data_IF_341981784501
#
_entry.id   IF_341981784501
#
_cell.length_a   1.000
_cell.length_b   1.000
_cell.length_c   1.000
_cell.angle_alpha   90.00
_cell.angle_beta   90.00
_cell.angle_gamma   90.00
#
_symmetry.space_group_name_H-M   'P 1'
#
loop_
_entity.id
_entity.type
_entity.pdbx_description
1 polymer ?
#
# COMPACT_ATOMS: atom_id res chain seq x y z
N UNK A 1 -24.45 15.39 -22.26
CA UNK A 1 -24.99 14.70 -22.05
C UNK A 1 -24.22 13.63 -21.50
N UNK A 2 -23.91 12.84 -20.29
CA UNK A 2 -22.79 11.87 -20.76
C UNK A 2 -24.00 10.16 -20.83
N UNK A 3 -23.90 9.50 -22.25
CA UNK A 3 -24.76 9.01 -22.81
C UNK A 3 -24.29 7.50 -21.38
N UNK A 4 -25.86 6.64 -21.18
CA UNK A 4 -25.70 5.50 -20.22
C UNK A 4 -25.74 4.53 -21.11
N UNK A 5 -23.59 3.96 -20.90
CA UNK A 5 -23.45 3.11 -21.79
C UNK A 5 -21.74 2.24 -21.21
N UNK A 6 -22.48 0.96 -21.37
CA UNK A 6 -21.39 0.27 -21.10
C UNK A 6 -20.51 -0.01 -21.63
N UNK A 7 -19.17 -0.06 -21.43
CA UNK A 7 -17.95 -0.39 -21.97
C UNK A 7 -16.75 -1.35 -21.71
N UNK A 8 -16.86 -2.43 -22.69
CA UNK A 8 -16.04 -3.28 -21.83
C UNK A 8 -14.45 -2.78 -22.68
N UNK A 9 -13.64 -2.65 -22.10
CA UNK A 9 -12.28 -2.63 -22.05
C UNK A 9 -11.05 -3.98 -21.80
N UNK A 10 -10.42 -3.88 -22.67
CA UNK A 10 -9.01 -4.93 -22.90
C UNK A 10 -8.25 -4.30 -23.14
N UNK A 11 -6.79 -3.89 -22.08
CA UNK A 11 -5.65 -3.38 -22.48
C UNK A 11 -4.66 -4.28 -22.14
N UNK A 12 -3.24 -4.43 -22.40
CA UNK A 12 -2.19 -4.91 -21.77
C UNK A 12 -1.36 -3.62 -21.11
N UNK A 13 -1.94 -2.41 -21.26
CA UNK A 13 -1.53 -1.50 -20.18
C UNK A 13 -1.69 -1.07 -19.14
N UNK A 14 -1.32 -1.42 -18.36
CA UNK A 14 -1.79 -1.10 -16.72
C UNK A 14 -2.40 0.24 -15.87
N UNK A 15 -1.13 0.88 -16.52
CA UNK A 15 -1.41 2.30 -16.32
C UNK A 15 -3.04 2.68 -17.74
N UNK A 16 -3.10 2.64 -18.49
CA UNK A 16 -4.47 2.58 -19.31
C UNK A 16 -5.77 2.22 -18.72
N UNK A 17 -5.87 1.29 -17.92
CA UNK A 17 -6.41 0.50 -17.22
C UNK A 17 -7.13 0.95 -16.02
N UNK A 18 -6.24 1.78 -15.25
CA UNK A 18 -5.95 2.53 -13.56
C UNK A 18 -6.43 3.99 -14.32
N UNK A 19 -6.29 3.82 -15.72
CA UNK A 19 -6.66 5.70 -15.78
C UNK A 19 -8.23 5.96 -16.08
N UNK A 20 -8.74 4.47 -17.07
CA UNK A 20 -10.01 4.50 -17.64
C UNK A 20 -10.92 3.92 -17.15
N UNK A 21 -10.62 2.99 -16.73
CA UNK A 21 -11.33 1.72 -15.99
C UNK A 21 -11.82 2.31 -14.87
N UNK A 22 -12.86 2.01 -14.40
CA UNK A 22 -14.35 2.84 -12.95
C UNK A 22 -13.78 1.34 -12.29
N UNK A 23 -14.34 0.20 -13.03
CA UNK A 23 -14.49 -1.22 -12.38
C UNK A 23 -13.06 -2.24 -13.45
N UNK A 24 -12.77 -3.49 -12.60
CA UNK A 24 -11.48 -3.66 -13.08
C UNK A 24 -11.60 -5.17 -12.83
N UNK A 25 -11.33 -6.12 -13.51
CA UNK A 25 -11.72 -7.67 -13.47
C UNK A 25 -10.33 -8.57 -13.17
N UNK A 26 -9.93 -9.25 -12.37
CA UNK A 26 -8.80 -10.03 -12.58
C UNK A 26 -9.21 -11.32 -13.05
N UNK A 27 -8.68 -11.82 -14.10
CA UNK A 27 -8.87 -13.44 -14.72
C UNK A 27 -7.60 -14.15 -15.16
N UNK A 28 -7.02 -14.97 -14.38
CA UNK A 28 -6.26 -15.84 -14.32
C UNK A 28 -6.83 -17.50 -14.54
N UNK A 29 -5.89 -17.72 -15.49
CA UNK A 29 -6.50 -19.46 -15.67
C UNK A 29 -7.99 -19.54 -16.35
N UNK A 30 -8.59 -18.97 -16.53
CA UNK A 30 -10.46 -19.15 -16.81
C UNK A 30 -10.91 -18.84 -16.04
N UNK A 31 -10.26 -18.39 -14.57
CA UNK A 31 -11.44 -18.37 -13.44
C UNK A 31 -11.75 -16.66 -13.27
N UNK A 32 -12.24 -15.82 -12.52
CA UNK A 32 -12.25 -14.85 -12.39
C UNK A 32 -11.52 -14.59 -10.71
N UNK A 33 -10.22 -14.39 -10.10
CA UNK A 33 -9.93 -13.93 -8.91
C UNK A 33 -10.59 -12.44 -7.98
N UNK A 34 -10.55 -11.66 -8.91
CA UNK A 34 -11.26 -10.47 -8.44
C UNK A 34 -12.01 -9.54 -9.38
N UNK A 35 -12.86 -8.63 -8.78
CA UNK A 35 -13.53 -7.36 -9.57
C UNK A 35 -13.78 -6.16 -8.40
N UNK A 36 -13.29 -5.32 -8.48
CA UNK A 36 -13.67 -3.60 -7.78
C UNK A 36 -13.35 -2.83 -8.69
N UNK A 37 -13.13 -1.80 -7.82
CA UNK A 37 -12.27 -0.65 -8.20
C UNK A 37 -10.73 -0.53 -8.09
N UNK A 38 -9.79 0.14 -8.21
CA UNK A 38 -8.49 -0.25 -8.31
C UNK A 38 -8.52 0.23 -6.92
N UNK A 39 -9.39 0.88 -6.08
CA UNK A 39 -8.51 1.05 -4.71
C UNK A 39 -9.51 -0.15 -3.59
N UNK A 40 -10.36 -0.91 -4.03
CA UNK A 40 -10.52 -2.25 -3.32
C UNK A 40 -9.85 -3.27 -3.74
N UNK A 41 -9.27 -3.43 -5.29
CA UNK A 41 -8.30 -4.40 -5.05
C UNK A 41 -6.97 -4.01 -4.67
N UNK A 42 -6.63 -2.30 -4.22
CA UNK A 42 -5.40 -2.45 -3.30
C UNK A 42 -6.00 -2.60 -1.76
N UNK A 43 -6.54 -1.93 -1.33
CA UNK A 43 -7.57 -2.85 -0.05
C UNK A 43 -7.31 -4.23 0.16
N UNK A 44 -7.40 -5.17 -0.53
CA UNK A 44 -7.70 -6.70 -0.56
C UNK A 44 -5.92 -7.03 -0.20
N UNK A 45 -5.18 -6.69 -1.07
CA UNK A 45 -3.46 -6.52 -1.14
C UNK A 45 -3.24 -6.19 0.40
N UNK A 46 -3.23 -5.04 0.78
CA UNK A 46 -2.78 -4.23 1.82
C UNK A 46 -3.80 -4.65 3.33
N UNK A 47 -4.51 -5.79 3.54
CA UNK A 47 -5.12 -6.27 4.22
C UNK A 47 -3.96 -7.63 4.71
N UNK A 48 -3.36 -8.11 3.53
CA UNK A 48 -2.84 -9.58 3.66
C UNK A 48 -1.49 -8.88 3.80
N UNK A 49 -1.04 -8.14 2.93
CA UNK A 49 0.69 -8.43 2.99
C UNK A 49 1.08 -6.84 3.93
N UNK A 50 0.40 -6.33 4.11
CA UNK A 50 0.66 -5.24 4.75
C UNK A 50 0.40 -3.95 3.98
N UNK A 51 1.21 -2.64 4.54
CA UNK A 51 1.82 -1.34 4.27
C UNK A 51 2.66 -0.43 4.14
N UNK A 52 4.11 0.14 3.30
CA UNK A 52 4.73 0.64 3.23
C UNK A 52 4.53 2.06 3.66
N UNK A 53 4.79 2.76 4.45
CA UNK A 53 4.70 4.18 5.19
C UNK A 53 6.42 4.80 5.17
N UNK A 54 6.36 5.73 4.64
CA UNK A 54 7.82 6.66 4.28
C UNK A 54 7.18 7.88 5.25
N UNK A 55 8.47 7.75 5.94
CA UNK A 55 8.04 8.96 7.00
C UNK A 55 9.53 10.02 7.04
N UNK A 56 8.99 11.30 7.33
CA UNK A 56 10.69 12.33 7.98
C UNK A 56 9.82 12.52 9.61
N UNK A 57 10.86 12.38 9.97
CA UNK A 57 11.38 12.65 11.20
C UNK A 57 12.02 13.78 11.42
N UNK A 58 12.19 14.61 12.23
CA UNK A 58 12.89 15.32 13.39
C UNK A 58 12.71 15.15 14.70
N UNK A 59 14.40 16.10 15.41
CA UNK A 59 14.13 15.88 16.85
C UNK A 59 14.51 14.80 17.80
N UNK A 60 14.42 13.51 16.91
CA UNK A 60 14.90 12.25 17.31
C UNK A 60 15.89 11.79 16.09
N UNK A 61 16.66 10.63 16.44
CA UNK A 61 17.50 10.09 15.66
C UNK A 61 17.00 8.71 14.72
N UNK A 62 16.81 8.49 13.45
CA UNK A 62 16.38 7.41 12.45
C UNK A 62 16.84 6.18 13.16
N UNK A 63 18.00 5.98 13.86
CA UNK A 63 17.92 4.56 14.41
C UNK A 63 17.27 4.60 15.90
N UNK A 64 17.11 5.18 16.75
CA UNK A 64 16.01 5.38 17.76
C UNK A 64 14.59 5.20 17.50
N UNK A 65 14.11 5.44 16.25
CA UNK A 65 13.15 5.85 15.60
C UNK A 65 12.78 4.26 15.18
N UNK A 66 14.28 3.52 14.74
CA UNK A 66 13.49 2.73 13.84
C UNK A 66 13.49 1.03 15.21
N UNK A 67 14.32 1.48 16.05
CA UNK A 67 14.75 0.64 16.96
C UNK A 67 13.41 0.27 17.77
N UNK A 68 12.32 1.57 18.23
CA UNK A 68 11.27 1.67 18.87
C UNK A 68 9.98 1.46 17.59
N UNK A 69 10.24 1.52 17.06
CA UNK A 69 9.12 1.15 15.69
C UNK A 69 9.16 -0.73 15.44
N UNK A 70 10.30 -0.97 15.36
CA UNK A 70 10.58 -2.73 15.56
C UNK A 70 10.12 -3.23 16.75
N UNK A 71 9.78 -2.63 18.09
CA UNK A 71 9.07 -3.25 18.62
C UNK A 71 7.52 -3.35 19.01
N UNK A 72 6.88 -2.81 17.71
CA UNK A 72 5.43 -2.23 17.37
C UNK A 72 5.28 -3.70 17.36
N UNK A 73 3.88 -4.44 17.62
CA UNK A 73 3.15 -5.66 17.00
C UNK A 73 2.49 -5.21 15.57
N UNK A 74 2.48 -5.83 14.99
CA UNK A 74 2.03 -5.56 13.19
C UNK A 74 3.08 -4.06 12.54
N UNK A 75 4.14 -3.71 12.96
CA UNK A 75 5.21 -3.58 12.35
C UNK A 75 6.74 -4.83 11.92
N UNK A 76 6.58 -4.99 10.62
CA UNK A 76 7.22 -5.96 10.11
C UNK A 76 8.84 -5.98 10.28
N UNK A 77 9.14 -4.42 9.50
CA UNK A 77 10.17 -4.40 9.27
C UNK A 77 10.30 -2.63 9.03
N UNK A 78 11.80 -1.81 9.36
CA UNK A 78 12.26 -0.82 9.52
C UNK A 78 13.41 -0.44 8.96
N UNK A 79 13.66 0.32 7.66
CA UNK A 79 14.54 0.55 7.26
C UNK A 79 14.64 2.20 7.06
N UNK A 80 15.68 2.69 6.94
CA UNK A 80 16.30 3.66 6.44
C UNK A 80 17.31 4.41 5.30
N UNK A 81 16.23 5.21 4.97
CA UNK A 81 16.59 5.49 3.47
C UNK A 81 16.68 6.57 3.06
N UNK A 82 17.33 7.15 2.25
CA UNK A 82 17.15 8.33 1.63
C UNK A 82 17.03 9.56 2.90
N UNK A 83 17.24 9.51 3.65
CA UNK A 83 17.27 10.60 4.44
C UNK A 83 15.60 10.37 5.19
N UNK A 84 14.72 9.58 5.01
CA UNK A 84 13.45 9.07 5.42
C UNK A 84 13.81 7.88 5.95
N UNK A 85 12.57 7.00 6.89
CA UNK A 85 12.40 5.91 7.28
C UNK A 85 11.41 5.61 6.92
N UNK A 86 11.85 4.60 6.72
CA UNK A 86 10.67 3.42 5.57
C UNK A 86 9.99 2.77 6.07
N UNK A 87 8.99 1.86 6.63
CA UNK A 87 8.60 1.28 7.64
C UNK A 87 7.36 0.57 6.60
N UNK A 88 7.68 -1.30 7.11
CA UNK A 88 6.63 -1.94 6.28
C UNK A 88 5.82 -2.72 7.57
N UNK A 89 4.48 -2.42 7.24
CA UNK A 89 3.34 -2.61 8.63
C UNK A 89 2.19 -2.68 8.25
N UNK A 90 1.31 -3.58 8.75
CA UNK A 90 -0.33 -4.19 9.11
C UNK A 90 -1.02 -2.52 8.34
N UNK A 91 -2.27 -2.65 7.85
CA UNK A 91 -3.15 -1.59 7.55
C UNK A 91 -3.47 -1.24 8.84
N UNK A 92 -4.11 0.25 8.78
CA UNK A 92 -4.15 0.94 9.80
C UNK A 92 -3.03 1.33 10.77
N UNK A 93 -1.35 1.02 11.04
CA UNK A 93 -1.19 1.39 11.45
C UNK A 93 -0.14 2.68 12.02
N UNK A 94 -0.72 3.65 10.54
CA UNK A 94 -0.43 4.96 10.43
C UNK A 94 -0.48 5.31 12.23
N UNK A 95 -1.35 5.48 13.01
CA UNK A 95 -1.83 6.15 14.20
C UNK A 95 -0.88 5.80 15.72
N UNK A 96 -0.74 4.19 14.88
CA UNK A 96 0.19 3.73 16.34
C UNK A 96 1.76 4.24 15.59
N UNK A 97 2.31 4.30 14.90
CA UNK A 97 3.43 4.58 14.30
C UNK A 97 3.88 6.14 14.95
N UNK A 98 2.73 7.06 14.27
CA UNK A 98 3.32 8.20 14.44
C UNK A 98 3.13 9.02 16.11
N UNK A 99 2.41 8.17 16.99
CA UNK A 99 2.67 8.34 18.89
C UNK A 99 3.66 7.75 18.79
N UNK A 100 4.11 6.66 18.42
CA UNK A 100 5.62 6.43 18.68
C UNK A 100 6.62 7.33 18.14
N UNK A 101 6.66 7.78 17.74
CA UNK A 101 7.91 8.94 17.12
C UNK A 101 7.58 9.54 18.43
N UNK A 102 6.12 10.59 18.40
CA UNK A 102 6.02 11.77 19.57
C UNK A 102 6.32 11.20 20.70
N UNK A 103 5.69 10.07 21.27
CA UNK A 103 6.63 9.66 23.02
C UNK A 103 8.01 9.76 22.83
N UNK A 104 8.78 9.26 22.13
CA UNK A 104 9.76 9.26 21.68
C UNK A 104 10.68 10.30 21.68
N UNK A 105 10.25 11.69 21.53
CA UNK A 105 10.21 13.02 21.55
C UNK A 105 10.40 13.48 20.31
N UNK A 106 10.47 12.94 18.98
CA UNK A 106 10.58 12.79 17.66
C UNK A 106 9.23 13.79 17.22
N UNK A 107 9.70 14.28 15.86
CA UNK A 107 8.26 14.71 15.43
C UNK A 107 8.17 14.54 13.78
N UNK A 108 7.20 14.14 13.61
CA UNK A 108 6.91 13.46 11.91
C UNK A 108 6.45 14.92 10.99
N UNK A 109 7.56 15.32 10.18
CA UNK A 109 7.06 16.39 9.20
C UNK A 109 6.46 15.81 7.94
N UNK A 110 6.79 14.77 7.82
CA UNK A 110 6.00 13.74 6.83
C UNK A 110 5.62 12.20 7.23
N UNK A 111 4.64 12.36 6.49
CA UNK A 111 3.95 10.43 6.83
C UNK A 111 3.34 10.29 5.72
N UNK A 112 3.32 9.67 4.62
CA UNK A 112 2.88 8.84 3.51
C UNK A 112 2.34 7.57 3.52
N UNK A 113 1.82 7.42 2.97
CA UNK A 113 1.81 5.73 2.50
C UNK A 113 2.36 5.40 0.98
N UNK A 114 3.15 4.49 0.80
CA UNK A 114 3.43 4.44 -0.11
C UNK A 114 2.13 3.93 -0.90
N UNK A 115 1.59 4.22 -2.40
CA UNK A 115 0.73 3.64 -2.97
C UNK A 115 1.58 2.79 -4.15
N UNK A 116 0.40 1.40 -3.75
CA UNK A 116 0.79 0.31 -5.03
C UNK A 116 0.12 0.18 -6.23
N UNK A 117 0.97 0.27 -7.06
CA UNK A 117 0.73 0.55 -8.72
C UNK A 117 -0.10 -0.57 -8.97
N UNK A 118 -1.01 -0.24 -9.97
CA UNK A 118 -2.31 -1.82 -10.72
C UNK A 118 -1.55 -3.04 -10.67
N UNK A 119 0.00 -2.99 -11.02
CA UNK A 119 0.82 -4.20 -11.66
C UNK A 119 1.31 -4.84 -10.62
N UNK A 120 1.67 -3.92 -9.51
CA UNK A 120 2.24 -4.79 -8.55
C UNK A 120 0.75 -6.02 -7.71
N UNK A 121 -0.54 -4.89 -7.79
CA UNK A 121 -1.96 -5.71 -7.48
C UNK A 121 -1.98 -6.76 -7.80
N UNK A 122 -1.78 -7.05 -9.40
CA UNK A 122 -2.74 -7.21 -10.00
C UNK A 122 -1.29 -8.85 -9.92
N UNK A 123 -0.26 -8.67 -9.73
CA UNK A 123 0.76 -9.74 -9.68
C UNK A 123 0.94 -10.35 -8.20
N UNK A 124 0.13 -9.88 -7.39
CA UNK A 124 -0.30 -10.37 -5.74
C UNK A 124 -1.20 -10.80 -6.02
N UNK A 125 -2.10 -10.70 -6.39
CA UNK A 125 -3.96 -11.04 -7.02
C UNK A 125 -3.33 -12.61 -7.67
N UNK A 126 -2.48 -12.86 -8.70
CA UNK A 126 -2.59 -14.05 -9.45
C UNK A 126 -1.48 -14.49 -8.70
N UNK A 127 -0.65 -14.35 -7.87
CA UNK A 127 0.16 -15.64 -7.04
C UNK A 127 -0.49 -16.12 -5.73
N UNK A 128 -1.78 -15.74 -5.49
CA UNK A 128 -2.53 -16.33 -5.07
C UNK A 128 -3.67 -17.21 -5.03
N UNK A 129 -3.79 -17.39 -6.43
CA UNK A 129 -4.67 -17.98 -7.21
C UNK A 129 -4.04 -19.48 -6.89
N UNK A 130 -2.57 -19.51 -7.48
CA UNK A 130 -2.20 -21.24 -7.14
C UNK A 130 -1.46 -21.58 -6.05
N UNK A 131 -1.90 -21.01 -4.69
CA UNK A 131 -1.68 -21.34 -3.51
C UNK A 131 -2.85 -22.51 -2.80
#
# INVERSE_FOLDING_TARGET
QEKDVTIFLSSHTMAEVEEICSRIAVIDSGKLLAVGTVEELRDRVREKEGVRYVLEISDLSFQDAAERLNRINGVHDVRIMDGTLQVYADMGMRTQIAKAIKLAGGTVSRFEEERMDLQKVFLKLIGDGNA
#
